data_IF_908552742461
#
_entry.id   IF_908552742461
#
_cell.length_a   1.000
_cell.length_b   1.000
_cell.length_c   1.000
_cell.angle_alpha   90.00
_cell.angle_beta   90.00
_cell.angle_gamma   90.00
#
_symmetry.space_group_name_H-M   'P 1'
#
loop_
_entity.id
_entity.type
_entity.pdbx_description
1 polymer ?
#
# COMPACT_ATOMS: atom_id res chain seq x y z
N UNK A 1 -15.69 -7.55 22.41
CA UNK A 1 -14.01 -7.08 23.13
C UNK A 1 -13.63 -6.30 22.23
N UNK A 2 -13.76 -5.16 21.47
CA UNK A 2 -13.24 -4.28 20.76
C UNK A 2 -12.02 -3.24 21.26
N UNK A 3 -12.70 -3.14 22.74
CA UNK A 3 -12.00 -2.13 23.64
C UNK A 3 -10.51 -2.38 23.89
N UNK A 4 -9.88 -3.78 23.88
CA UNK A 4 -8.86 -3.80 24.00
C UNK A 4 -7.57 -3.50 23.18
N UNK A 5 -7.96 -3.35 21.85
CA UNK A 5 -7.38 -2.78 20.76
C UNK A 5 -7.00 -1.07 21.08
N UNK A 6 -8.08 -0.20 21.52
CA UNK A 6 -8.34 1.51 21.81
C UNK A 6 -7.25 1.42 22.99
N UNK A 7 -7.34 0.89 23.71
CA UNK A 7 -6.71 0.70 25.63
C UNK A 7 -5.05 0.78 24.65
N UNK A 8 -4.42 -0.27 23.54
CA UNK A 8 -3.19 -0.19 23.26
C UNK A 8 -2.73 1.03 22.33
N UNK A 9 -3.76 1.67 21.84
CA UNK A 9 -3.81 3.26 20.98
C UNK A 9 -2.18 3.84 21.93
N UNK A 10 -1.47 3.12 22.87
CA UNK A 10 -1.02 4.40 22.59
C UNK A 10 -1.12 4.90 23.85
N UNK A 11 -0.85 4.02 25.10
CA UNK A 11 0.34 4.01 25.38
C UNK A 11 1.78 4.64 24.77
N UNK A 12 1.73 5.02 23.65
CA UNK A 12 2.89 5.14 23.17
C UNK A 12 3.21 6.52 24.14
N UNK A 13 3.77 6.37 25.04
CA UNK A 13 4.13 7.75 26.37
C UNK A 13 4.93 8.31 24.81
N UNK A 14 4.23 9.35 24.18
CA UNK A 14 4.46 10.91 23.85
C UNK A 14 6.08 10.88 24.78
N UNK A 15 7.33 11.48 24.35
CA UNK A 15 7.73 11.49 25.54
C UNK A 15 7.84 12.90 25.95
N UNK A 16 7.73 13.31 27.69
CA UNK A 16 7.63 14.18 27.85
C UNK A 16 7.91 15.76 27.50
N UNK A 17 8.66 15.27 26.61
CA UNK A 17 8.81 16.80 25.40
C UNK A 17 7.25 17.38 24.93
N UNK A 18 6.95 18.71 25.71
CA UNK A 18 5.63 19.52 24.90
C UNK A 18 5.99 19.61 23.63
N UNK A 19 4.96 18.85 23.43
CA UNK A 19 4.77 19.20 21.62
C UNK A 19 5.18 20.79 21.73
N UNK A 20 6.25 21.65 21.01
CA UNK A 20 6.00 23.06 20.57
C UNK A 20 5.21 22.90 19.55
N UNK A 21 4.57 24.48 20.32
CA UNK A 21 3.95 25.29 19.01
C UNK A 21 4.61 25.95 18.06
N UNK A 22 4.13 24.97 16.60
CA UNK A 22 4.38 25.48 15.31
C UNK A 22 5.73 24.77 14.79
N UNK A 23 6.41 23.91 15.65
CA UNK A 23 7.02 22.85 15.50
C UNK A 23 6.90 21.70 14.98
N UNK A 24 5.99 21.99 13.74
CA UNK A 24 5.29 20.40 13.17
C UNK A 24 6.08 19.34 12.75
N UNK A 25 7.32 19.42 12.22
CA UNK A 25 8.47 18.32 11.50
C UNK A 25 8.75 17.76 12.83
N UNK A 26 9.15 18.33 14.37
CA UNK A 26 9.81 18.03 15.48
C UNK A 26 8.74 17.19 15.89
N UNK A 27 7.94 17.65 15.86
CA UNK A 27 6.16 17.29 16.67
C UNK A 27 6.19 15.91 15.60
N UNK A 28 6.01 15.30 13.97
CA UNK A 28 6.32 14.78 13.17
C UNK A 28 7.63 13.77 13.34
N UNK A 29 8.47 13.67 14.08
CA UNK A 29 9.53 13.19 14.14
C UNK A 29 9.25 12.71 15.25
N UNK A 30 8.97 13.11 16.68
CA UNK A 30 8.91 12.83 17.73
C UNK A 30 7.90 12.07 18.15
N UNK A 31 6.25 12.18 17.40
CA UNK A 31 5.27 11.08 17.42
C UNK A 31 5.42 10.01 16.71
N UNK A 32 6.29 10.27 15.19
CA UNK A 32 5.80 8.95 14.47
C UNK A 32 7.01 8.53 13.85
N UNK A 33 8.05 9.23 14.05
CA UNK A 33 9.38 8.67 13.08
C UNK A 33 9.98 7.98 14.64
N UNK A 34 10.49 8.71 15.67
CA UNK A 34 10.98 8.24 16.44
C UNK A 34 10.65 7.30 17.55
N UNK A 35 9.12 7.40 17.53
CA UNK A 35 8.14 6.15 18.31
C UNK A 35 8.18 4.67 17.47
N UNK A 36 9.01 4.97 16.13
CA UNK A 36 8.40 3.84 15.17
C UNK A 36 7.37 3.20 14.67
N UNK A 37 6.96 4.41 14.74
CA UNK A 37 4.94 4.09 13.88
C UNK A 37 4.87 4.45 12.39
N UNK A 38 6.14 5.30 11.83
CA UNK A 38 6.24 5.64 10.46
C UNK A 38 6.11 4.34 9.47
N UNK A 39 4.82 4.37 8.46
CA UNK A 39 4.70 3.28 7.94
C UNK A 39 5.22 3.99 6.73
N UNK A 40 6.58 4.49 6.22
CA UNK A 40 6.90 4.67 4.50
C UNK A 40 5.96 5.30 3.99
N UNK A 41 4.93 5.62 3.66
CA UNK A 41 3.98 6.20 3.28
C UNK A 41 4.49 7.42 1.99
N UNK A 42 5.28 8.10 2.31
CA UNK A 42 5.93 9.23 2.42
C UNK A 42 4.89 10.32 1.67
N UNK A 43 4.08 10.58 2.59
CA UNK A 43 2.43 11.05 2.35
C UNK A 43 3.27 12.72 2.79
N UNK A 44 4.17 13.06 4.05
CA UNK A 44 4.51 13.92 4.63
C UNK A 44 5.57 14.31 3.42
N UNK A 45 6.58 13.60 2.95
CA UNK A 45 7.64 14.15 1.45
C UNK A 45 7.01 14.85 0.42
N UNK A 46 5.75 14.12 0.30
CA UNK A 46 4.85 14.51 -0.90
C UNK A 46 4.32 16.39 -0.91
N UNK A 47 3.90 16.78 0.18
CA UNK A 47 3.66 17.85 0.71
C UNK A 47 4.28 18.76 1.15
N UNK A 48 5.60 18.30 1.49
CA UNK A 48 7.00 19.71 1.95
C UNK A 48 7.24 20.58 0.61
N UNK A 49 7.61 21.54 1.21
CA UNK A 49 7.65 22.54 0.29
C UNK A 49 9.07 23.06 0.58
N UNK A 50 9.99 22.97 1.68
CA UNK A 50 11.32 23.32 1.94
C UNK A 50 11.80 21.43 2.03
N UNK A 51 11.67 20.72 1.34
CA UNK A 51 12.34 18.98 0.89
C UNK A 51 12.64 18.77 2.33
N UNK A 52 11.50 17.88 2.92
CA UNK A 52 11.32 16.54 3.24
C UNK A 52 11.67 15.49 2.69
N UNK A 53 12.25 14.45 3.47
CA UNK A 53 12.93 13.36 1.93
C UNK A 53 12.98 11.85 3.18
N UNK A 54 13.62 11.30 2.79
CA UNK A 54 13.99 10.27 2.96
C UNK A 54 15.55 9.75 3.32
N UNK A 55 16.37 9.37 4.47
CA UNK A 55 17.67 8.96 4.83
C UNK A 55 17.99 7.57 3.80
N UNK A 56 19.71 7.04 3.80
CA UNK A 56 20.15 6.08 3.90
C UNK A 56 19.39 4.74 4.18
N UNK A 57 18.79 5.26 5.28
CA UNK A 57 18.14 3.93 5.74
C UNK A 57 16.88 3.68 5.59
N UNK A 58 16.33 4.96 4.58
CA UNK A 58 15.08 5.05 4.39
C UNK A 58 13.56 4.96 5.40
N UNK A 59 14.88 6.26 6.25
CA UNK A 59 13.38 7.11 7.29
C UNK A 59 13.65 8.12 6.83
N UNK A 60 11.71 8.86 7.20
CA UNK A 60 11.84 10.03 7.09
C UNK A 60 12.46 10.83 7.60
N UNK A 61 13.39 12.18 6.83
CA UNK A 61 14.05 12.90 7.78
C UNK A 61 14.14 14.20 6.92
N UNK A 62 14.48 15.55 7.64
CA UNK A 62 14.39 16.49 7.02
C UNK A 62 16.00 17.18 7.26
N UNK A 63 17.11 16.85 6.56
CA UNK A 63 18.58 17.12 6.62
C UNK A 63 18.90 18.99 7.05
N UNK A 64 17.81 19.38 6.07
CA UNK A 64 17.67 21.29 5.87
C UNK A 64 16.99 21.68 6.80
N UNK A 65 16.31 20.90 8.23
CA UNK A 65 15.13 21.41 8.63
C UNK A 65 15.48 22.81 9.21
N UNK A 66 16.80 23.23 9.85
CA UNK A 66 16.75 24.77 10.43
C UNK A 66 16.78 25.91 8.90
N UNK A 67 16.87 25.79 7.91
CA UNK A 67 16.96 26.13 7.01
C UNK A 67 15.86 26.34 6.21
N UNK A 68 15.18 25.30 5.52
CA UNK A 68 14.33 25.18 4.50
C UNK A 68 12.80 24.85 5.28
N UNK A 69 12.27 24.20 6.90
CA UNK A 69 11.57 24.41 7.11
C UNK A 69 10.04 25.83 7.55
N UNK A 70 9.20 25.49 6.71
CA UNK A 70 8.88 26.92 7.27
C UNK A 70 6.96 26.41 7.93
N UNK A 71 7.49 25.68 9.06
CA UNK A 71 6.58 25.72 9.99
C UNK A 71 5.43 25.39 9.90
N UNK A 72 5.04 25.45 8.73
CA UNK A 72 3.87 24.92 7.78
C UNK A 72 2.68 24.19 8.33
N UNK A 73 2.77 22.98 8.96
CA UNK A 73 2.27 21.61 9.76
C UNK A 73 2.06 21.05 8.70
N UNK A 74 2.21 20.95 7.20
CA UNK A 74 1.12 19.96 6.26
C UNK A 74 1.90 19.03 6.50
N UNK A 75 3.20 18.49 6.77
CA UNK A 75 3.89 16.85 7.19
C UNK A 75 2.48 16.58 8.37
N UNK A 76 2.26 17.17 9.56
CA UNK A 76 1.75 16.64 10.28
C UNK A 76 0.13 16.36 10.06
N UNK A 77 -0.92 17.17 8.80
CA UNK A 77 -1.84 16.97 9.02
C UNK A 77 -2.32 15.90 7.67
N UNK A 78 -1.40 15.87 7.02
CA UNK A 78 -1.59 14.25 6.03
C UNK A 78 -0.99 13.28 6.30
N UNK A 79 -0.41 13.22 7.74
CA UNK A 79 0.50 11.99 8.41
C UNK A 79 -0.77 11.00 8.94
N UNK A 80 -0.75 9.90 7.80
CA UNK A 80 -1.75 9.06 8.31
C UNK A 80 -1.48 8.27 9.71
N UNK A 81 -0.16 8.20 10.28
CA UNK A 81 0.34 7.99 11.77
C UNK A 81 0.47 8.58 12.87
N UNK A 82 0.41 10.30 12.37
CA UNK A 82 0.33 11.23 13.78
C UNK A 82 -1.08 11.08 14.68
N UNK A 83 -2.57 10.66 14.63
CA UNK A 83 -3.28 10.53 15.00
C UNK A 83 -4.23 9.13 14.31
N UNK A 84 -3.03 8.27 14.38
CA UNK A 84 -3.56 6.52 14.03
C UNK A 84 -4.89 6.06 14.90
N UNK A 85 -5.37 5.99 14.01
CA UNK A 85 -6.48 5.10 14.79
C UNK A 85 -6.26 3.48 13.81
N UNK A 86 -6.16 2.48 14.66
CA UNK A 86 -5.93 1.43 14.68
C UNK A 86 -7.85 0.77 13.25
N UNK A 87 -6.75 -0.05 12.41
CA UNK A 87 -8.51 -0.26 11.88
C UNK A 87 -8.65 -1.55 12.33
N UNK A 88 -9.98 -1.83 12.24
CA UNK A 88 -10.58 -3.08 12.59
C UNK A 88 -11.30 -3.77 11.49
N UNK A 89 -11.21 -5.34 11.94
CA UNK A 89 -11.91 -5.94 10.77
C UNK A 89 -11.34 -5.52 9.43
N UNK A 90 -12.27 -6.02 8.27
CA UNK A 90 -12.42 -5.92 6.96
C UNK A 90 -12.89 -4.64 6.32
N UNK A 91 -13.13 -3.97 7.24
CA UNK A 91 -14.17 -2.46 6.92
C UNK A 91 -15.22 -2.63 6.37
N UNK A 92 -16.06 -1.97 5.91
CA UNK A 92 -17.51 -2.03 5.14
C UNK A 92 -17.16 -2.51 3.82
N UNK A 93 -18.39 -3.07 3.33
CA UNK A 93 -18.14 -3.36 1.97
C UNK A 93 -19.52 -3.70 0.77
N UNK A 94 -19.85 -3.31 -0.22
CA UNK A 94 -21.29 -3.40 -1.09
C UNK A 94 -21.28 -4.72 -1.50
N UNK A 95 -19.89 -5.62 -1.83
CA UNK A 95 -19.83 -6.73 -2.34
C UNK A 95 -18.43 -7.06 -2.07
N UNK A 96 -18.11 -8.71 -1.81
CA UNK A 96 -16.87 -9.44 -1.84
C UNK A 96 -17.27 -10.46 -2.60
N UNK A 97 -16.46 -10.32 -3.83
CA UNK A 97 -16.49 -11.52 -4.88
C UNK A 97 -15.15 -11.74 -5.46
N UNK A 98 -15.28 -12.83 -6.01
CA UNK A 98 -13.75 -13.53 -6.62
C UNK A 98 -13.84 -12.90 -8.25
N UNK A 99 -12.62 -12.18 -8.50
CA UNK A 99 -12.78 -11.91 -10.32
C UNK A 99 -11.49 -12.34 -10.76
N UNK A 100 -11.85 -12.78 -12.27
CA UNK A 100 -10.31 -12.91 -13.14
C UNK A 100 -10.87 -11.97 -14.31
N UNK A 101 -9.84 -11.41 -14.62
CA UNK A 101 -9.67 -10.65 -16.36
C UNK A 101 -9.50 -11.59 -17.02
N UNK A 102 -10.51 -11.37 -18.32
CA UNK A 102 -10.32 -12.38 -19.69
C UNK A 102 -9.24 -11.56 -20.36
N UNK A 103 -8.59 -10.61 -19.86
CA UNK A 103 -7.87 -9.55 -20.69
C UNK A 103 -6.70 -9.73 -20.64
N UNK A 104 -6.26 -9.88 -18.91
CA UNK A 104 -4.85 -9.59 -18.43
C UNK A 104 -4.66 -10.71 -18.15
N UNK A 105 -3.25 -11.06 -17.79
CA UNK A 105 -2.56 -11.96 -17.01
C UNK A 105 -1.63 -11.30 -15.91
N UNK A 106 -1.67 -11.93 -14.20
CA UNK A 106 -1.46 -11.36 -13.49
C UNK A 106 -1.13 -12.89 -12.74
N UNK A 107 -0.75 -12.15 -11.18
CA UNK A 107 -0.23 -13.31 -10.02
C UNK A 107 -1.73 -14.06 -9.83
N UNK A 108 -3.01 -14.00 -9.85
CA UNK A 108 -4.28 -14.37 -9.05
C UNK A 108 -4.86 -13.92 -10.56
N UNK A 109 -5.88 -13.62 -10.51
CA UNK A 109 -7.22 -13.09 -11.48
C UNK A 109 -6.39 -11.52 -12.27
N UNK A 110 -5.74 -11.17 -11.81
CA UNK A 110 -5.49 -9.92 -12.79
C UNK A 110 -6.67 -8.95 -12.54
N UNK A 111 -7.24 -8.42 -11.51
CA UNK A 111 -8.04 -7.61 -11.30
C UNK A 111 -7.88 -5.99 -11.13
N UNK A 112 -6.33 -6.03 -10.22
CA UNK A 112 -6.24 -4.40 -10.48
C UNK A 112 -5.72 -3.54 -11.72
N UNK A 113 -5.60 -4.58 -12.63
CA UNK A 113 -5.10 -4.09 -13.69
C UNK A 113 -6.53 -4.11 -14.36
N UNK A 114 -6.99 -4.88 -14.58
CA UNK A 114 -8.72 -5.05 -15.31
C UNK A 114 -9.24 -3.50 -14.36
N UNK A 115 -9.51 -3.50 -13.00
CA UNK A 115 -9.91 -2.01 -12.64
C UNK A 115 -9.51 -0.34 -12.82
N UNK A 116 -8.12 -0.43 -13.29
CA UNK A 116 -7.57 0.31 -13.60
C UNK A 116 -7.91 0.94 -15.32
N UNK A 117 -7.35 -0.26 -15.83
CA UNK A 117 -8.10 -0.44 -17.54
C UNK A 117 -9.60 -0.06 -17.71
N UNK A 118 -10.38 -0.39 -17.04
CA UNK A 118 -11.79 -0.27 -17.73
C UNK A 118 -11.96 1.26 -17.06
N UNK A 119 -11.43 2.13 -15.82
CA UNK A 119 -12.03 3.05 -15.48
C UNK A 119 -11.13 3.75 -16.54
N UNK A 120 -9.64 3.88 -17.07
CA UNK A 120 -9.67 4.50 -18.45
C UNK A 120 -10.53 4.27 -19.50
N UNK A 121 -11.00 3.28 -19.81
CA UNK A 121 -11.87 3.11 -20.90
C UNK A 121 -13.54 3.78 -20.79
N UNK A 122 -13.81 3.80 -19.47
CA UNK A 122 -14.71 4.83 -19.20
C UNK A 122 -14.63 6.18 -19.12
N UNK A 123 -13.19 6.64 -19.40
CA UNK A 123 -13.13 8.01 -19.23
C UNK A 123 -12.63 8.54 -17.63
N UNK A 124 -13.11 7.95 -16.98
CA UNK A 124 -13.11 8.16 -15.41
C UNK A 124 -11.30 8.63 -14.96
N UNK A 125 -10.62 8.08 -15.82
CA UNK A 125 -9.02 8.44 -15.43
C UNK A 125 -8.29 8.51 -16.70
N UNK A 126 -7.69 9.16 -16.71
CA UNK A 126 -6.80 9.21 -18.19
C UNK A 126 -5.38 8.73 -17.92
N UNK A 127 -4.89 8.36 -16.14
CA UNK A 127 -3.45 7.74 -15.98
C UNK A 127 -3.47 6.49 -14.51
N UNK A 128 -3.20 6.29 -14.97
CA UNK A 128 -3.30 4.53 -13.77
C UNK A 128 -1.54 4.83 -13.15
N UNK A 129 -1.35 4.83 -11.93
CA UNK A 129 -0.14 4.68 -11.05
C UNK A 129 0.35 3.44 -10.18
N UNK A 130 0.88 2.72 -11.20
CA UNK A 130 0.98 1.29 -10.89
C UNK A 130 2.92 1.35 -10.11
N UNK A 131 3.06 0.15 -8.83
CA UNK A 131 4.22 -0.23 -8.77
C UNK A 131 4.65 -1.48 -9.64
N UNK A 132 5.81 -0.84 -10.00
CA UNK A 132 6.82 -2.05 -10.86
C UNK A 132 7.94 -2.36 -10.50
N UNK A 133 8.84 -3.19 -11.02
CA UNK A 133 9.85 -3.43 -10.57
C UNK A 133 11.39 -3.31 -11.72
N UNK A 134 12.63 -2.33 -11.25
CA UNK A 134 13.72 -2.77 -12.10
C UNK A 134 14.40 -3.99 -12.05
N UNK A 135 15.97 -3.76 -12.41
CA UNK A 135 16.14 -5.39 -13.35
C UNK A 135 16.64 -5.69 -12.01
N UNK A 136 16.83 -5.08 -10.59
CA UNK A 136 17.37 -5.30 -9.73
C UNK A 136 16.26 -5.87 -8.72
N UNK A 137 15.16 -5.86 -9.34
CA UNK A 137 13.43 -5.93 -8.37
C UNK A 137 13.61 -5.21 -6.99
N UNK A 138 14.02 -3.77 -7.12
CA UNK A 138 13.86 -2.40 -6.43
C UNK A 138 12.25 -1.97 -7.37
N UNK A 139 11.75 -1.77 -6.35
CA UNK A 139 9.99 -1.23 -6.70
C UNK A 139 10.19 0.29 -7.24
N UNK A 140 10.14 0.22 -8.41
CA UNK A 140 9.80 1.45 -9.35
C UNK A 140 8.77 1.74 -10.04
N UNK A 141 7.80 3.03 -9.50
CA UNK A 141 6.77 3.83 -10.29
C UNK A 141 6.38 3.78 -11.67
N UNK A 142 5.13 3.48 -11.85
CA UNK A 142 5.07 3.92 -13.62
C UNK A 142 3.03 4.71 -13.67
N UNK A 143 3.71 5.27 -14.21
CA UNK A 143 2.33 6.30 -14.73
C UNK A 143 2.31 5.47 -15.96
N UNK A 144 1.04 4.88 -16.02
CA UNK A 144 0.03 3.98 -17.36
C UNK A 144 -0.81 5.19 -17.47
N UNK A 145 -0.26 5.29 -19.23
CA UNK A 145 -1.94 6.50 -19.90
C UNK A 145 -2.61 5.29 -20.89
N UNK A 146 -1.59 4.99 -21.14
CA UNK A 146 -2.43 3.69 -22.26
C UNK A 146 -2.39 2.12 -21.66
N UNK A 147 -3.41 1.48 -21.89
CA UNK A 147 -3.38 -0.44 -21.71
C UNK A 147 -2.57 -1.08 -22.64
N UNK A 148 -1.85 -0.86 -23.49
CA UNK A 148 -0.67 -1.52 -23.91
C UNK A 148 0.51 -0.88 -23.19
N UNK A 149 1.16 -0.20 -22.24
CA UNK A 149 2.08 -0.20 -21.82
C UNK A 149 1.62 -1.39 -20.39
N UNK A 150 1.09 -1.60 -20.24
CA UNK A 150 0.72 -3.03 -19.47
C UNK A 150 1.18 -4.63 -19.54
N UNK A 151 1.41 -4.13 -20.81
CA UNK A 151 2.18 -5.13 -20.94
C UNK A 151 3.47 -5.73 -20.44
N UNK A 152 4.17 -4.85 -20.20
CA UNK A 152 5.55 -4.92 -19.73
C UNK A 152 5.43 -5.58 -18.68
N UNK A 153 6.21 -6.58 -18.42
CA UNK A 153 6.11 -8.05 -17.60
C UNK A 153 6.92 -7.22 -16.04
N UNK A 154 7.88 -6.00 -16.01
CA UNK A 154 7.94 -5.84 -14.72
C UNK A 154 7.03 -5.08 -14.03
N UNK A 155 5.76 -4.64 -14.51
CA UNK A 155 4.09 -4.39 -13.57
C UNK A 155 3.54 -5.19 -13.08
N UNK A 156 3.73 -6.59 -13.44
CA UNK A 156 3.17 -8.10 -13.06
C UNK A 156 3.61 -8.55 -11.92
N UNK A 157 2.82 -9.33 -10.78
CA UNK A 157 3.33 -9.99 -9.73
C UNK A 157 3.49 -9.08 -8.50
N UNK A 158 3.48 -9.64 -7.21
CA UNK A 158 3.71 -8.88 -6.10
C UNK A 158 5.42 -8.36 -5.65
N UNK A 159 5.47 -7.33 -5.25
CA UNK A 159 6.88 -6.83 -5.19
C UNK A 159 6.63 -6.30 -3.41
N UNK A 160 7.46 -7.04 -2.97
CA UNK A 160 7.41 -7.03 -1.25
C UNK A 160 8.25 -5.66 -0.83
N UNK A 161 8.31 -4.39 -1.81
CA UNK A 161 9.31 -3.90 -1.08
C UNK A 161 8.68 -2.66 -1.16
N UNK A 162 8.88 -1.01 -0.47
CA UNK A 162 8.03 -0.01 -0.52
C UNK A 162 8.01 0.64 -1.40
N UNK A 163 7.27 1.55 -2.23
CA UNK A 163 7.10 2.09 -3.10
C UNK A 163 6.84 3.68 -3.03
N UNK A 164 7.59 4.59 -3.72
CA UNK A 164 7.16 6.25 -3.49
C UNK A 164 6.04 6.61 -4.37
N UNK A 165 5.14 6.07 -3.75
CA UNK A 165 3.31 6.00 -4.55
C UNK A 165 3.11 7.58 -4.45
N UNK A 166 3.24 8.48 -3.07
CA UNK A 166 2.88 9.80 -2.94
C UNK A 166 3.36 10.78 -3.74
N UNK A 167 4.77 10.79 -4.09
CA UNK A 167 5.85 12.08 -4.77
C UNK A 167 5.28 11.57 -6.17
N UNK A 168 5.15 10.11 -6.84
CA UNK A 168 4.71 10.23 -7.88
C UNK A 168 2.92 10.59 -8.01
N UNK A 169 1.74 10.31 -7.06
CA UNK A 169 0.50 11.27 -6.94
C UNK A 169 0.79 12.49 -7.36
N UNK A 170 1.76 13.20 -6.50
CA UNK A 170 1.53 14.45 -6.46
C UNK A 170 1.96 15.27 -7.89
N UNK A 171 2.75 14.22 -8.96
CA UNK A 171 3.06 14.45 -10.03
C UNK A 171 1.81 14.52 -11.14
N UNK A 172 1.16 13.29 -11.40
CA UNK A 172 0.31 12.70 -11.74
C UNK A 172 -0.98 13.51 -11.60
N UNK A 173 -1.61 14.26 -10.53
CA UNK A 173 -2.70 15.19 -10.43
C UNK A 173 -2.39 16.47 -10.88
N UNK A 174 -1.15 16.99 -11.01
CA UNK A 174 -0.93 18.27 -11.86
C UNK A 174 -1.08 18.03 -13.13
N UNK A 175 -0.89 17.11 -14.12
CA UNK A 175 -0.84 16.38 -14.86
C UNK A 175 -2.32 15.81 -15.87
N UNK A 176 -3.14 15.48 -14.79
CA UNK A 176 -4.04 14.07 -15.36
C UNK A 176 -5.28 15.86 -15.85
N UNK A 177 -6.25 15.04 -17.05
CA UNK A 177 -6.71 15.79 -17.38
C UNK A 177 -8.52 15.13 -16.93
N UNK A 178 -8.24 13.92 -16.43
CA UNK A 178 -9.80 13.76 -16.26
C UNK A 178 -9.49 13.05 -15.04
N UNK A 179 -8.72 12.18 -14.43
CA UNK A 179 -7.93 11.77 -13.39
C UNK A 179 -7.36 10.67 -13.21
N UNK A 180 -6.91 10.41 -11.57
CA UNK A 180 -5.69 9.22 -11.43
C UNK A 180 -6.23 8.27 -10.95
N UNK A 181 -6.24 6.76 -11.04
CA UNK A 181 -6.25 5.87 -10.43
C UNK A 181 -4.81 5.22 -9.64
N UNK A 182 -4.85 4.93 -8.18
CA UNK A 182 -4.08 4.52 -7.88
C UNK A 182 -4.57 3.07 -7.12
N UNK A 183 -2.86 2.59 -7.15
CA UNK A 183 -2.56 1.59 -6.55
C UNK A 183 -1.74 1.35 -4.96
N UNK A 184 -1.96 1.06 -3.97
CA UNK A 184 -1.47 1.02 -3.20
C UNK A 184 -1.78 0.39 -1.94
N UNK A 185 -0.82 0.06 -1.22
CA UNK A 185 -1.07 -0.87 0.26
C UNK A 185 -1.95 -0.55 1.11
N UNK A 186 -2.39 -0.86 2.44
CA UNK A 186 -3.31 -0.23 3.20
C UNK A 186 -2.51 1.48 3.46
N UNK A 187 -1.25 1.28 3.90
CA UNK A 187 -0.68 2.79 4.32
C UNK A 187 -0.66 3.61 3.56
N UNK A 188 -0.74 3.66 2.04
CA UNK A 188 -0.39 4.29 0.50
C UNK A 188 -2.07 4.69 0.86
N UNK A 189 -3.27 4.36 1.02
CA UNK A 189 -4.31 4.41 0.94
C UNK A 189 -4.89 5.27 1.97
N UNK A 190 -4.89 5.06 3.31
CA UNK A 190 -4.75 6.40 4.37
C UNK A 190 -4.09 7.34 4.32
N UNK A 191 -3.09 7.50 3.76
CA UNK A 191 -2.35 8.77 3.31
C UNK A 191 -3.18 9.70 2.09
N UNK A 192 -3.49 8.61 0.76
CA UNK A 192 -4.39 9.15 -0.09
C UNK A 192 -5.47 9.91 0.70
N UNK A 193 -6.02 9.31 1.27
CA UNK A 193 -7.03 9.99 1.95
C UNK A 193 -6.88 11.05 2.91
N UNK A 194 -5.65 10.82 3.62
CA UNK A 194 -5.54 12.31 4.38
C UNK A 194 -4.63 13.36 3.11
N UNK A 195 -4.43 13.06 1.88
CA UNK A 195 -4.30 14.03 0.96
C UNK A 195 -5.68 14.46 0.27
N UNK A 196 -6.86 13.78 0.25
CA UNK A 196 -7.93 14.15 -0.04
C UNK A 196 -8.98 15.33 0.99
N UNK A 197 -8.47 14.35 2.36
CA UNK A 197 -8.90 16.02 3.58
C UNK A 197 -8.66 17.27 3.47
N UNK A 198 -6.84 17.13 3.20
CA UNK A 198 -6.35 18.29 3.12
C UNK A 198 -6.25 19.41 1.51
N UNK A 199 -5.99 18.38 0.84
CA UNK A 199 -6.36 19.33 -0.59
C UNK A 199 -7.33 18.76 -1.84
N UNK A 200 -7.92 19.93 -2.26
CA UNK A 200 -8.74 20.15 -3.12
C UNK A 200 -8.63 19.33 -4.30
N UNK A 201 -7.13 19.46 -4.68
CA UNK A 201 -6.66 18.66 -5.99
C UNK A 201 -6.58 17.31 -5.74
N UNK A 202 -6.38 16.71 -4.99
CA UNK A 202 -6.41 15.38 -4.56
C UNK A 202 -7.64 14.92 -4.48
N UNK A 203 -8.84 15.76 -3.93
CA UNK A 203 -10.20 15.44 -3.53
C UNK A 203 -10.64 15.08 -5.05
N UNK A 204 -10.48 16.07 -5.96
CA UNK A 204 -10.84 16.36 -7.52
C UNK A 204 -10.23 15.29 -8.42
N UNK A 205 -8.97 15.26 -8.31
CA UNK A 205 -8.21 14.26 -9.45
C UNK A 205 -8.23 13.02 -9.26
N UNK A 206 -8.00 12.29 -7.83
CA UNK A 206 -7.72 11.10 -7.37
C UNK A 206 -9.35 10.20 -7.52
N UNK A 207 -9.67 9.63 -8.83
CA UNK A 207 -11.03 9.11 -9.21
C UNK A 207 -11.31 7.45 -8.53
N UNK A 208 -10.44 7.27 -8.38
CA UNK A 208 -10.33 5.11 -7.98
C UNK A 208 -8.86 5.67 -7.36
N UNK A 209 -9.06 4.61 -6.11
CA UNK A 209 -8.60 3.91 -5.17
C UNK A 209 -8.56 2.62 -5.07
N UNK A 210 -7.27 1.85 -5.80
CA UNK A 210 -7.37 -0.08 -5.72
C UNK A 210 -6.76 0.24 -4.33
N UNK A 211 -6.79 -0.52 -3.27
CA UNK A 211 -6.26 -1.03 -1.83
C UNK A 211 -5.81 -2.73 -2.61
N UNK A 212 -4.49 -2.82 -2.14
CA UNK A 212 -3.83 -4.03 -2.54
C UNK A 212 -4.30 -5.22 -0.60
N UNK A 213 -4.58 -6.15 -0.60
CA UNK A 213 -4.55 -6.79 0.88
C UNK A 213 -2.90 -6.63 1.19
N UNK A 214 -2.55 -6.66 2.26
CA UNK A 214 -0.75 -6.49 2.80
C UNK A 214 -0.76 -6.63 4.10
N UNK A 215 0.18 -7.69 4.74
CA UNK A 215 0.51 -8.26 5.47
C UNK A 215 1.87 -7.36 5.98
N UNK A 216 2.09 -7.34 5.31
CA UNK A 216 3.79 -6.67 5.28
C UNK A 216 4.75 -6.10 4.35
N UNK A 217 5.30 -4.77 4.21
CA UNK A 217 6.11 -4.71 3.23
C UNK A 217 7.40 -4.29 3.66
N UNK A 218 9.00 -4.16 3.04
CA UNK A 218 10.11 -4.32 3.65
C UNK A 218 10.99 -3.23 2.80
N UNK A 219 11.82 -2.87 3.33
CA UNK A 219 12.77 -1.83 3.21
C UNK A 219 13.61 -2.80 2.07
N UNK A 220 13.70 -2.15 0.74
CA UNK A 220 14.80 -2.69 -0.32
C UNK A 220 16.17 -3.57 0.29
N UNK A 221 17.00 -2.86 0.56
CA UNK A 221 17.79 -3.09 1.02
C UNK A 221 18.35 -4.20 2.18
N UNK A 222 17.23 -4.04 2.91
CA UNK A 222 17.15 -5.34 3.70
C UNK A 222 16.69 -6.77 3.57
N UNK A 223 15.66 -6.18 2.87
CA UNK A 223 15.13 -7.99 1.84
C UNK A 223 15.87 -8.28 0.84
N UNK A 224 16.54 -7.36 0.41
CA UNK A 224 17.36 -7.98 -0.65
C UNK A 224 18.99 -8.30 -0.67
N UNK A 225 19.47 -8.07 0.54
CA UNK A 225 20.51 -8.64 1.20
C UNK A 225 20.01 -10.32 2.12
N UNK A 226 18.75 -10.26 2.43
CA UNK A 226 18.29 -11.20 3.29
C UNK A 226 17.85 -12.24 2.33
N UNK A 227 17.44 -12.09 0.78
CA UNK A 227 16.88 -13.06 0.06
C UNK A 227 18.50 -13.63 -0.42
N UNK A 228 19.40 -12.76 -0.80
CA UNK A 228 20.60 -13.30 -1.57
C UNK A 228 21.39 -14.01 -0.06
N UNK A 229 21.24 -13.93 1.30
CA UNK A 229 22.12 -14.46 2.23
C UNK A 229 21.05 -15.95 2.56
N UNK A 230 19.89 -16.15 1.57
CA UNK A 230 19.11 -17.15 1.52
C UNK A 230 19.52 -17.91 0.07
N UNK A 231 20.67 -17.59 -0.70
CA UNK A 231 20.95 -18.11 -2.18
C UNK A 231 19.81 -17.52 -3.06
N UNK A 232 19.12 -16.64 -3.26
CA UNK A 232 18.69 -15.95 -4.05
C UNK A 232 19.36 -15.04 -5.16
N UNK A 233 19.20 -15.61 -6.01
CA UNK A 233 19.97 -14.80 -7.39
C UNK A 233 18.88 -13.70 -8.14
N UNK A 234 19.12 -12.52 -7.97
CA UNK A 234 17.96 -11.68 -8.23
C UNK A 234 18.49 -11.58 -10.00
N UNK A 235 19.97 -12.20 -10.46
CA UNK A 235 19.36 -11.81 -12.31
C UNK A 235 18.44 -12.94 -12.83
N UNK A 236 18.08 -13.95 -11.65
CA UNK A 236 17.53 -15.17 -12.54
C UNK A 236 16.24 -15.03 -12.04
N UNK A 237 15.51 -13.87 -11.11
CA UNK A 237 14.70 -14.23 -9.84
C UNK A 237 13.65 -13.61 -11.13
N UNK A 238 12.29 -14.60 -11.13
CA UNK A 238 11.17 -14.55 -12.00
C UNK A 238 10.43 -14.10 -11.13
N UNK A 239 9.34 -14.44 -9.71
CA UNK A 239 8.70 -14.19 -9.40
C UNK A 239 8.65 -14.84 -7.50
N UNK A 240 8.25 -13.55 -6.78
CA UNK A 240 8.09 -13.71 -5.47
C UNK A 240 7.17 -14.14 -5.05
N UNK A 241 6.61 -14.88 -3.86
CA UNK A 241 4.95 -14.90 -3.52
C UNK A 241 5.26 -15.06 -1.94
N UNK A 242 4.08 -14.88 -0.87
CA UNK A 242 3.90 -15.78 -0.07
C UNK A 242 3.06 -16.64 0.05
N UNK A 243 2.33 -17.48 0.28
CA UNK A 243 1.37 -18.33 0.31
C UNK A 243 1.55 -19.45 1.36
N UNK A 244 0.46 -20.02 2.10
CA UNK A 244 0.62 -21.10 2.81
C UNK A 244 2.07 -20.97 4.32
N UNK A 245 2.08 -19.66 4.68
CA UNK A 245 3.09 -19.29 5.56
C UNK A 245 4.84 -19.38 4.96
N UNK A 246 4.64 -19.55 4.08
CA UNK A 246 6.22 -19.76 3.25
C UNK A 246 5.96 -18.48 2.42
N UNK A 247 7.38 -17.47 2.15
CA UNK A 247 8.28 -17.09 1.13
C UNK A 247 8.71 -18.03 -0.10
N UNK A 248 8.28 -18.16 -0.92
CA UNK A 248 9.11 -18.64 -2.28
C UNK A 248 9.68 -17.35 -3.24
N UNK A 249 10.88 -17.57 -3.47
CA UNK A 249 11.39 -16.98 -4.35
C UNK A 249 12.00 -17.74 -5.76
N UNK A 250 11.17 -18.08 -6.89
CA UNK A 250 10.60 -18.61 -7.69
C UNK A 250 12.30 -18.19 -9.22
N UNK A 251 12.99 -18.39 -9.03
CA UNK A 251 13.92 -18.58 -10.58
C UNK A 251 13.99 -19.45 -11.68
N UNK A 252 14.38 -18.65 -12.43
CA UNK A 252 14.92 -19.49 -13.97
C UNK A 252 14.98 -20.78 -13.91
N UNK A 253 15.95 -21.20 -13.03
CA UNK A 253 16.28 -22.43 -12.80
C UNK A 253 16.78 -23.32 -11.29
N UNK A 254 16.02 -22.47 -10.30
CA UNK A 254 15.99 -23.25 -9.14
C UNK A 254 14.09 -22.47 -8.31
N UNK A 255 13.87 -22.73 -6.57
CA UNK A 255 13.23 -21.96 -6.03
C UNK A 255 13.81 -22.09 -4.45
N UNK A 256 13.27 -21.20 -4.19
CA UNK A 256 13.63 -20.92 -2.81
C UNK A 256 12.85 -20.76 -1.95
N UNK A 257 12.44 -21.66 -1.17
CA UNK A 257 11.61 -21.36 0.04
C UNK A 257 12.19 -21.55 1.54
N UNK A 258 11.17 -20.49 2.24
CA UNK A 258 11.60 -20.52 4.00
C UNK A 258 10.14 -20.15 4.64
N UNK A 259 10.25 -20.18 5.56
CA UNK A 259 9.19 -19.78 6.53
C UNK A 259 8.79 -18.19 6.36
N UNK A 260 7.82 -17.44 6.26
CA UNK A 260 7.07 -16.53 6.19
C UNK A 260 8.18 -15.82 7.72
N UNK A 261 7.76 -16.34 8.66
CA UNK A 261 8.16 -15.75 9.96
C UNK A 261 9.76 -15.43 10.14
N UNK A 262 10.61 -16.01 9.26
CA UNK A 262 11.55 -15.49 9.26
C UNK A 262 12.13 -14.25 8.52
N UNK A 263 11.19 -13.62 8.00
CA UNK A 263 11.16 -12.26 7.82
C UNK A 263 10.74 -10.82 9.08
N UNK A 264 10.39 -11.65 9.96
CA UNK A 264 10.27 -10.97 11.38
C UNK A 264 11.55 -10.06 12.07
N UNK A 265 12.64 -10.43 11.18
CA UNK A 265 13.69 -10.01 11.87
C UNK A 265 13.93 -8.63 11.43
N UNK A 266 13.72 -8.28 9.76
CA UNK A 266 13.76 -7.31 9.02
C UNK A 266 12.70 -6.69 8.80
N UNK A 267 11.57 -7.07 9.72
CA UNK A 267 10.12 -6.13 9.37
C UNK A 267 10.25 -4.84 9.93
N UNK A 268 10.01 -3.96 9.20
CA UNK A 268 9.55 -2.76 9.78
C UNK A 268 8.71 -2.25 10.44
N UNK A 269 9.28 -1.31 11.80
CA UNK A 269 8.53 -1.04 12.78
C UNK A 269 6.73 -0.63 12.60
N UNK A 270 7.06 0.06 11.40
CA UNK A 270 5.44 0.77 11.06
C UNK A 270 4.68 -0.38 10.73
N UNK A 271 4.73 -1.35 10.71
CA UNK A 271 4.31 -2.31 9.73
C UNK A 271 3.51 -3.21 10.99
N UNK A 272 4.72 -3.51 12.22
CA UNK A 272 4.44 -4.31 13.28
C UNK A 272 3.16 -3.60 13.66
N UNK A 273 2.68 -2.40 14.30
CA UNK A 273 1.39 -1.32 14.62
C UNK A 273 0.62 -1.63 13.51
N UNK A 274 0.53 -2.01 12.38
CA UNK A 274 -0.74 -2.09 11.18
C UNK A 274 -1.84 -3.26 11.73
N UNK A 275 -2.66 -2.80 11.63
CA UNK A 275 -3.60 -3.44 11.60
C UNK A 275 -4.62 -3.49 10.54
N UNK A 276 -4.79 -2.88 9.73
CA UNK A 276 -5.20 -2.53 8.71
C UNK A 276 -4.17 -3.89 7.27
N UNK A 277 -5.54 -5.10 7.27
CA UNK A 277 -5.21 -6.08 6.09
C UNK A 277 -5.59 -5.56 4.53
N UNK A 278 -6.40 -5.30 4.79
CA UNK A 278 -7.77 -5.38 3.57
C UNK A 278 -7.73 -3.46 3.14
N UNK A 279 -7.15 -2.97 3.57
CA UNK A 279 -7.12 -1.64 3.05
C UNK A 279 -8.34 -0.80 2.98
N UNK A 280 -9.22 -0.82 4.23
CA UNK A 280 -10.48 -0.43 4.32
C UNK A 280 -10.68 0.98 4.08
N UNK A 281 -10.17 1.83 3.72
CA UNK A 281 -10.18 2.87 3.06
C UNK A 281 -10.41 2.93 1.65
N UNK A 282 -10.29 2.04 0.62
CA UNK A 282 -10.11 2.09 -0.27
C UNK A 282 -11.51 2.25 -1.05
N UNK A 283 -11.24 2.74 -2.31
CA UNK A 283 -12.44 2.05 -3.17
C UNK A 283 -12.83 0.95 -3.74
N UNK A 284 -12.51 0.09 -3.63
CA UNK A 284 -12.45 -1.16 -4.06
C UNK A 284 -10.64 -2.13 -3.53
N UNK A 285 -11.01 -2.72 -3.01
CA UNK A 285 -9.81 -3.65 -1.94
C UNK A 285 -9.34 -5.03 -2.93
N UNK A 286 -8.05 -5.50 -3.09
CA UNK A 286 -7.82 -7.11 -4.07
C UNK A 286 -7.00 -7.62 -3.52
N UNK A 287 -6.95 -8.99 -3.41
CA UNK A 287 -6.01 -9.78 -2.63
C UNK A 287 -6.41 -11.07 -3.36
N UNK A 288 -5.50 -12.09 -3.05
CA UNK A 288 -5.58 -13.46 -3.53
C UNK A 288 -5.95 -14.18 -2.49
N UNK A 289 -6.13 -14.02 -1.08
CA UNK A 289 -6.93 -14.97 -0.19
C UNK A 289 -8.42 -14.85 0.16
N UNK A 290 -9.16 -15.68 0.03
CA UNK A 290 -10.45 -15.69 0.56
C UNK A 290 -11.57 -16.13 -1.52
N UNK A 291 -10.20 -16.39 -2.28
CA UNK A 291 -11.03 -16.82 -3.26
C UNK A 291 -10.11 -18.18 -4.02
N UNK A 292 -10.96 -18.73 -4.76
CA UNK A 292 -10.31 -19.83 -5.41
C UNK A 292 -8.69 -19.32 -6.12
N UNK A 293 -7.90 -20.29 -6.30
CA UNK A 293 -6.72 -20.19 -7.59
C UNK A 293 -7.05 -19.94 -8.95
N UNK A 294 -6.17 -18.92 -9.20
CA UNK A 294 -5.92 -17.97 -10.36
C UNK A 294 -7.23 -16.82 -10.26
N UNK A 295 -8.16 -17.01 -9.08
CA UNK A 295 -8.79 -15.40 -9.11
C UNK A 295 -8.57 -14.42 -7.84
N UNK A 296 -8.85 -13.49 -8.28
CA UNK A 296 -8.15 -12.22 -7.45
C UNK A 296 -9.62 -12.09 -6.59
N UNK A 297 -9.64 -11.85 -5.12
CA UNK A 297 -10.57 -11.44 -3.99
C UNK A 297 -11.19 -9.99 -4.07
N UNK A 298 -12.39 -9.64 -4.26
CA UNK A 298 -12.22 -8.15 -4.91
C UNK A 298 -13.26 -7.50 -3.83
N UNK A 299 -12.68 -6.76 -2.74
CA UNK A 299 -13.96 -5.71 -2.06
C UNK A 299 -14.14 -4.50 -2.31
N UNK A 300 -15.24 -4.55 -2.96
CA UNK A 300 -16.13 -3.43 -3.26
C UNK A 300 -16.56 -2.45 -2.18
N UNK A 301 -16.42 -1.31 -2.25
CA UNK A 301 -16.61 -0.09 -0.77
C UNK A 301 -17.32 1.30 -1.19
N UNK A 302 -17.11 1.34 -2.63
CA UNK A 302 -18.25 2.40 -2.56
C UNK A 302 -18.66 2.60 -4.45
N UNK A 303 -19.98 3.77 -4.20
CA UNK A 303 -20.06 3.70 -5.73
C UNK A 303 -19.46 4.02 -6.86
N UNK A 304 -18.42 4.55 -6.78
CA UNK A 304 -17.08 4.77 -7.70
C UNK A 304 -16.53 3.33 -8.18
N UNK A 305 -16.86 2.72 -7.17
CA UNK A 305 -15.74 1.11 -7.42
C UNK A 305 -16.83 0.42 -7.89
N UNK A 306 -18.51 0.56 -7.11
CA UNK A 306 -19.78 -0.84 -8.18
C UNK A 306 -19.23 0.06 -9.58
N UNK A 307 -19.54 1.18 -10.21
CA UNK A 307 -19.35 1.40 -11.38
C UNK A 307 -18.78 0.68 -12.36
N UNK A 308 -17.45 0.75 -11.89
CA UNK A 308 -16.53 0.01 -12.58
C UNK A 308 -16.40 -1.12 -12.49
N UNK A 309 -17.18 -1.81 -11.77
CA UNK A 309 -17.34 -3.67 -11.62
C UNK A 309 -18.68 -3.46 -12.76
N UNK A 310 -19.30 -3.02 -12.65
CA UNK A 310 -20.70 -3.15 -13.47
C UNK A 310 -20.37 -3.00 -14.94
N UNK A 311 -19.50 -1.97 -15.56
CA UNK A 311 -18.99 -1.55 -16.73
C UNK A 311 -17.96 -2.89 -16.74
N UNK A 312 -17.53 -3.14 -16.06
CA UNK A 312 -16.59 -4.56 -16.62
C UNK A 312 -17.18 -6.08 -16.67
N UNK A 313 -18.19 -6.26 -15.91
CA UNK A 313 -19.51 -7.24 -15.97
C UNK A 313 -20.17 -6.98 -17.33
N UNK A 314 -20.75 -5.68 -17.87
CA UNK A 314 -21.45 -5.43 -19.07
C UNK A 314 -20.62 -5.81 -20.28
N UNK A 315 -19.37 -5.35 -20.60
CA UNK A 315 -18.23 -5.60 -21.35
C UNK A 315 -18.09 -7.48 -21.36
N UNK A 316 -18.11 -8.08 -20.17
CA UNK A 316 -18.23 -9.68 -20.28
C UNK A 316 -16.14 -9.21 -19.93
N UNK A 317 -15.22 -8.79 -19.49
CA UNK A 317 -14.07 -8.28 -19.19
C UNK A 317 -13.72 -9.25 -18.28
N UNK A 318 -14.15 -10.00 -17.30
CA UNK A 318 -14.10 -10.59 -16.29
C UNK A 318 -14.80 -11.90 -16.17
N UNK A 319 -14.34 -12.92 -15.54
CA UNK A 319 -15.06 -14.12 -15.04
C UNK A 319 -15.63 -13.47 -13.35
N UNK A 320 -16.66 -13.74 -12.72
CA UNK A 320 -16.94 -13.15 -11.06
C UNK A 320 -17.07 -14.82 -11.14
N UNK A 321 -16.89 -14.84 -9.10
CA UNK A 321 -17.51 -15.77 -8.75
C UNK A 321 -17.32 -16.00 -7.10
N UNK A 322 -17.45 -16.91 -6.58
CA UNK A 322 -17.84 -16.17 -4.97
C UNK A 322 -16.47 -16.59 -4.19
N UNK A 323 -16.41 -15.49 -3.09
CA UNK A 323 -15.24 -15.23 -2.53
C UNK A 323 -15.59 -15.55 -0.48
N UNK A 324 -14.70 -16.08 -0.09
CA UNK A 324 -15.28 -16.05 0.95
C UNK A 324 -14.59 -15.62 1.87
N UNK A 325 -14.86 -14.43 2.59
CA UNK A 325 -14.25 -13.22 3.63
C UNK A 325 -14.33 -13.70 5.05
N UNK A 326 -14.22 -15.16 5.08
CA UNK A 326 -14.13 -15.97 6.45
C UNK A 326 -12.36 -16.29 6.37
N UNK A 327 -12.20 -16.55 5.19
CA UNK A 327 -10.73 -16.79 5.11
C UNK A 327 -9.77 -16.00 5.42
N UNK A 328 -10.08 -14.81 5.48
CA UNK A 328 -9.42 -13.43 5.78
C UNK A 328 -9.43 -13.43 7.11
N UNK A 329 -10.00 -13.68 8.26
CA UNK A 329 -10.30 -13.62 9.64
C UNK A 329 -8.86 -14.11 9.89
N UNK A 330 -8.37 -15.20 9.46
CA UNK A 330 -6.45 -15.28 10.72
C UNK A 330 -5.77 -14.14 10.16
N UNK A 331 -5.69 -13.48 8.46
CA UNK A 331 -4.52 -12.87 8.30
C UNK A 331 -4.82 -11.46 9.21
N UNK A 332 -6.26 -11.27 9.20
CA UNK A 332 -6.72 -9.69 10.09
C UNK A 332 -6.43 -10.35 11.24
N UNK A 333 -6.70 -11.73 12.08
CA UNK A 333 -6.48 -11.57 13.37
C UNK A 333 -4.85 -11.82 13.51
N UNK A 334 -4.35 -11.57 12.68
CA UNK A 334 -2.66 -12.13 12.94
C UNK A 334 -1.72 -10.93 12.80
N UNK A 335 -2.62 -9.97 11.97
CA UNK A 335 -2.18 -8.39 11.94
C UNK A 335 -2.73 -7.57 13.39
N UNK A 336 -3.72 -8.00 14.24
CA UNK A 336 -4.13 -7.54 15.21
C UNK A 336 -3.26 -7.52 16.81
N UNK A 337 -3.03 -9.11 16.49
CA UNK A 337 -2.00 -9.85 17.48
C UNK A 337 -0.87 -9.46 17.82
N UNK A 338 -0.32 -9.23 16.62
CA UNK A 338 1.09 -8.75 16.22
C UNK A 338 0.78 -7.46 16.84
N UNK A 339 0.00 -6.13 16.54
CA UNK A 339 0.17 -4.80 16.92
C UNK A 339 0.10 -4.89 18.29
N UNK A 340 -0.84 -5.87 18.93
CA UNK A 340 -0.97 -6.20 20.61
C UNK A 340 0.57 -6.74 21.31
N UNK A 341 1.41 -7.22 20.50
CA UNK A 341 2.59 -7.44 21.46
C UNK A 341 3.46 -6.54 21.72
N UNK A 342 3.08 -5.30 21.05
CA UNK A 342 4.56 -3.73 20.68
C UNK A 342 4.34 -3.31 21.83
N UNK A 343 3.37 -3.64 23.21
CA UNK A 343 3.45 -3.22 24.09
C UNK A 343 4.27 -3.57 25.39
N UNK A 344 4.69 -5.47 24.95
CA UNK A 344 5.22 -5.88 25.60
C UNK A 344 6.47 -6.60 25.49
#
# INVERSE_FOLDING_TARGET
MAAAIGEYKWEVKVPEKKLKDKLYFENLKAVVVDTKLCSRCLTCVSVCPGGLTVSEEDIVDFPDYDTKCLDCGACVRVCPRFDYEPKSGMGDYSAFIAGRSKRFAGQDGAMVTELIVSAMEMGVIDRGLFAGRDENWATEMFHVRDPEQLAITTLGGTKYTFADVMPELKKAVRFTKSGVGVVGTPCIVSGVRKLQEEYPIFREKVKLVVGLFCTENFHYNEISQYLEGKGVDFSKLVKTDITMGKFIATMTDDEVKFKVKALEEILPSGCNVCTDFTAVEADVSVGSVGSAAGFSTVAVRNANAEKVIEFIKEKGYADFGEADPEQLGFLVGHKKKRAANIGN
#
